data_IF_275596512518
#
_entry.id   IF_275596512518
#
_cell.length_a   1.000
_cell.length_b   1.000
_cell.length_c   1.000
_cell.angle_alpha   90.00
_cell.angle_beta   90.00
_cell.angle_gamma   90.00
#
_symmetry.space_group_name_H-M   'P 1'
#
loop_
_entity.id
_entity.type
_entity.pdbx_description
1 polymer ?
#
# COMPACT_ATOMS: atom_id res chain seq x y z
N UNK A 1 15.18 6.67 -3.66
CA UNK A 1 14.25 5.39 -2.68
C UNK A 1 14.90 4.75 -2.05
N UNK A 2 14.09 4.41 -0.65
CA UNK A 2 15.09 3.42 0.26
C UNK A 2 15.31 1.96 -0.56
N UNK A 3 16.50 1.05 -0.66
CA UNK A 3 16.39 -0.29 -0.70
C UNK A 3 16.02 -1.26 -0.98
N UNK A 4 14.40 -0.69 0.09
CA UNK A 4 13.42 -2.17 0.49
C UNK A 4 11.79 -2.17 -0.38
N UNK A 5 12.31 -1.41 -1.87
CA UNK A 5 11.31 -1.33 -2.42
C UNK A 5 11.68 -3.07 -3.67
N UNK A 6 13.00 -3.28 -3.98
CA UNK A 6 13.07 -4.35 -4.56
C UNK A 6 12.26 -5.86 -4.17
N UNK A 7 11.76 -6.05 -5.18
CA UNK A 7 10.54 -7.05 -4.96
C UNK A 7 9.11 -6.69 -4.20
N UNK A 8 8.48 -5.11 -4.10
CA UNK A 8 7.18 -4.65 -3.34
C UNK A 8 7.08 -3.30 -4.18
N UNK A 9 5.28 -3.69 -4.72
CA UNK A 9 4.96 -2.57 -4.57
C UNK A 9 4.62 -1.19 -3.67
N UNK A 10 5.23 -0.49 -3.97
CA UNK A 10 4.90 0.68 -2.63
C UNK A 10 4.19 1.52 -2.72
N UNK A 11 2.86 2.04 -1.92
CA UNK A 11 1.87 2.96 -1.87
C UNK A 11 2.19 4.01 -0.87
N UNK A 12 2.36 5.10 -0.87
CA UNK A 12 2.67 5.77 0.01
C UNK A 12 1.39 6.84 0.11
N UNK A 13 0.25 7.14 1.40
CA UNK A 13 -0.80 8.04 1.45
C UNK A 13 -0.23 9.18 2.40
N UNK A 14 -0.51 10.16 2.13
CA UNK A 14 -0.18 11.76 2.92
C UNK A 14 -1.07 12.32 2.90
N UNK A 15 -0.79 13.34 3.95
CA UNK A 15 -1.94 15.02 3.59
C UNK A 15 -3.73 14.36 4.83
N UNK A 16 -3.29 13.28 5.75
CA UNK A 16 -4.46 13.26 6.81
C UNK A 16 -3.55 14.23 8.31
N UNK A 17 -4.35 14.31 8.93
CA UNK A 17 -4.12 14.93 9.91
C UNK A 17 -3.07 14.23 11.24
N UNK A 18 -1.63 14.38 11.98
CA UNK A 18 -1.00 13.46 12.39
C UNK A 18 -1.75 12.68 13.16
N UNK A 19 -2.65 13.48 14.22
CA UNK A 19 -3.00 13.13 15.07
C UNK A 19 -4.51 11.54 14.54
N UNK A 20 -4.80 11.36 13.49
CA UNK A 20 -5.66 10.69 12.65
C UNK A 20 -5.11 9.41 13.00
N UNK A 21 -3.41 9.29 12.53
CA UNK A 21 -2.80 8.02 12.27
C UNK A 21 -2.21 7.25 13.57
N UNK A 22 -2.95 7.93 14.68
CA UNK A 22 -2.58 7.12 15.80
C UNK A 22 -1.47 7.84 16.10
N UNK A 23 -1.58 9.08 17.05
CA UNK A 23 -0.28 9.43 18.00
C UNK A 23 -0.66 8.83 19.73
N UNK A 24 0.16 7.89 19.97
CA UNK A 24 -0.23 7.05 20.84
C UNK A 24 0.96 5.98 21.39
N UNK A 25 2.12 7.08 21.60
CA UNK A 25 2.93 5.86 22.51
C UNK A 25 3.88 5.53 22.16
N UNK A 26 5.55 5.34 21.69
CA UNK A 26 6.52 4.52 21.78
C UNK A 26 6.01 3.45 22.60
N UNK A 27 5.90 2.09 22.33
CA UNK A 27 6.76 0.60 23.09
C UNK A 27 5.85 -0.24 22.90
N UNK A 28 7.06 -1.16 21.98
CA UNK A 28 7.27 -2.43 21.60
C UNK A 28 5.76 -3.52 21.31
N UNK A 29 4.71 -3.30 21.66
CA UNK A 29 3.45 -4.44 21.72
C UNK A 29 2.56 -3.43 20.91
N UNK A 30 2.19 -2.28 20.73
CA UNK A 30 1.61 -1.88 20.14
C UNK A 30 1.72 -2.07 18.71
N UNK A 31 2.93 -1.87 18.60
CA UNK A 31 3.65 -2.16 16.39
C UNK A 31 2.75 -3.19 15.81
N UNK A 32 3.31 -4.11 16.55
CA UNK A 32 2.61 -5.36 15.43
C UNK A 32 0.91 -5.28 15.67
N UNK A 33 0.33 -4.88 16.56
CA UNK A 33 -0.89 -4.69 16.43
C UNK A 33 -1.34 -3.91 15.32
N UNK A 34 -1.17 -2.81 15.43
CA UNK A 34 -1.51 -2.03 14.81
C UNK A 34 -0.92 -2.01 13.01
N UNK A 35 0.04 -3.00 13.17
CA UNK A 35 0.73 -3.28 11.61
C UNK A 35 -0.23 -4.46 11.18
N UNK A 36 -0.50 -5.18 11.95
CA UNK A 36 -1.91 -6.42 11.83
C UNK A 36 -3.23 -5.79 11.29
N UNK A 37 -3.25 -5.17 12.05
CA UNK A 37 -4.97 -4.60 11.52
C UNK A 37 -4.57 -3.56 10.41
N UNK A 38 -3.56 -2.59 9.82
CA UNK A 38 -3.39 -2.17 8.94
C UNK A 38 -3.36 -2.97 7.63
N UNK A 39 -2.57 -4.42 7.36
CA UNK A 39 -2.48 -4.85 6.76
C UNK A 39 -3.58 -5.89 6.60
N UNK A 40 -4.28 -6.37 7.45
CA UNK A 40 -5.90 -6.83 7.12
C UNK A 40 -6.96 -6.10 6.78
N UNK A 41 -6.85 -4.38 6.75
CA UNK A 41 -7.94 -3.59 6.35
C UNK A 41 -7.59 -3.03 5.26
N UNK A 42 -6.37 -3.50 4.18
CA UNK A 42 -5.45 -2.87 3.42
C UNK A 42 -5.65 -3.44 2.29
N UNK A 43 -5.80 -3.41 0.27
CA UNK A 43 -5.48 -4.24 -0.40
C UNK A 43 -5.42 -3.95 -1.76
N UNK A 44 -4.31 -4.27 -2.49
CA UNK A 44 -4.29 -3.97 -3.79
C UNK A 44 -4.69 -5.23 -4.71
N UNK A 45 -5.23 -4.87 -5.62
CA UNK A 45 -6.03 -5.57 -6.77
C UNK A 45 -6.34 -5.16 -7.88
N UNK A 46 -5.84 -6.14 -9.05
CA UNK A 46 -5.68 -6.31 -10.21
C UNK A 46 -7.35 -6.35 -10.33
N UNK A 47 -8.02 -5.91 -11.71
CA UNK A 47 -9.30 -6.70 -12.13
C UNK A 47 -9.20 -7.93 -12.42
N UNK A 48 -10.45 -8.53 -11.56
CA UNK A 48 -10.89 -10.29 -11.57
C UNK A 48 -9.51 -10.88 -11.08
N UNK A 49 -8.52 -10.30 -10.39
CA UNK A 49 -7.73 -11.21 -9.80
C UNK A 49 -7.80 -10.89 -8.26
N UNK A 50 -7.16 -11.83 -7.33
CA UNK A 50 -7.20 -11.85 -5.81
C UNK A 50 -6.74 -11.02 -5.10
N UNK A 51 -7.01 -10.25 -4.29
CA UNK A 51 -6.73 -9.03 -3.45
C UNK A 51 -5.29 -9.32 -2.73
N UNK A 52 -4.21 -8.94 -3.09
CA UNK A 52 -3.12 -8.84 -1.86
C UNK A 52 -3.07 -7.79 -1.09
N UNK A 53 -2.92 -8.23 -0.19
CA UNK A 53 -2.48 -7.32 1.11
C UNK A 53 -1.42 -7.11 1.24
N UNK A 54 -1.17 -5.68 1.76
CA UNK A 54 0.74 -5.62 2.09
C UNK A 54 1.41 -6.56 3.14
N UNK A 55 2.14 -6.95 3.40
CA UNK A 55 3.62 -7.31 4.18
C UNK A 55 3.68 -6.58 5.55
N UNK A 56 3.95 -5.18 5.17
CA UNK A 56 4.77 -4.37 5.90
C UNK A 56 3.85 -2.91 5.56
N UNK A 57 3.52 -2.32 6.83
CA UNK A 57 3.32 -0.94 6.75
C UNK A 57 4.28 0.07 7.65
N UNK A 58 5.02 0.95 7.11
CA UNK A 58 5.68 1.64 7.79
C UNK A 58 5.54 3.01 8.07
N UNK A 59 5.83 4.30 9.08
CA UNK A 59 5.28 5.09 8.91
C UNK A 59 6.52 5.92 8.76
N UNK A 60 6.13 7.25 7.45
CA UNK A 60 7.51 8.19 7.10
C UNK A 60 7.10 9.28 7.10
N UNK A 61 7.82 9.90 8.11
CA UNK A 61 7.33 11.24 8.62
C UNK A 61 5.68 11.64 8.55
N UNK A 62 5.06 11.96 7.54
CA UNK A 62 3.74 12.28 7.69
C UNK A 62 2.76 11.48 7.07
N UNK A 63 3.22 10.38 6.35
CA UNK A 63 2.96 9.37 4.99
C UNK A 63 2.73 8.08 5.91
N UNK A 64 1.82 7.16 5.81
CA UNK A 64 2.28 5.55 5.74
C UNK A 64 2.46 5.01 4.22
N UNK A 65 3.63 4.28 4.38
CA UNK A 65 3.40 3.80 3.26
C UNK A 65 3.56 2.09 3.28
N UNK A 66 2.54 1.78 2.72
CA UNK A 66 2.47 0.48 2.36
C UNK A 66 3.04 -0.90 1.41
N UNK A 67 3.51 -1.57 1.35
CA UNK A 67 4.68 -2.72 0.79
C UNK A 67 4.25 -3.73 0.35
N UNK A 68 3.55 -3.85 -0.67
CA UNK A 68 2.92 -5.21 -1.48
C UNK A 68 3.66 -5.79 -1.89
N UNK A 69 3.95 -7.06 -1.64
CA UNK A 69 4.54 -7.83 -1.97
C UNK A 69 4.76 -8.65 -3.79
N UNK A 70 5.58 -8.30 -4.29
CA UNK A 70 5.06 -8.58 -6.13
C UNK A 70 4.58 -10.27 -6.64
N UNK A 71 4.38 -10.99 -5.36
CA UNK A 71 4.25 -12.03 -5.28
C UNK A 71 4.73 -12.93 -6.86
N UNK A 72 3.86 -14.51 -6.75
CA UNK A 72 4.37 -15.36 -8.22
C UNK A 72 4.43 -14.28 -9.58
N UNK A 73 2.57 -13.95 -9.41
CA UNK A 73 2.47 -13.49 -10.43
C UNK A 73 2.51 -11.90 -10.17
N UNK A 74 3.02 -11.17 -10.73
CA UNK A 74 2.88 -9.53 -10.48
C UNK A 74 2.37 -9.03 -11.69
N UNK A 75 1.78 -8.14 -11.41
CA UNK A 75 0.77 -7.23 -12.00
C UNK A 75 1.16 -6.66 -13.75
N UNK A 76 0.85 -7.46 -14.62
CA UNK A 76 0.78 -7.01 -15.58
C UNK A 76 0.08 -6.27 -16.73
N UNK A 77 0.49 -5.33 -17.91
CA UNK A 77 -0.19 -4.67 -18.89
C UNK A 77 -1.49 -5.63 -18.89
N UNK A 78 -1.90 -6.32 -18.87
CA UNK A 78 -2.91 -7.20 -19.83
C UNK A 78 -4.02 -7.07 -17.99
N UNK A 79 -3.76 -6.93 -16.73
CA UNK A 79 -4.24 -6.51 -16.09
C UNK A 79 -4.98 -5.03 -15.62
N UNK A 80 -4.58 -4.03 -16.66
CA UNK A 80 -5.45 -2.77 -17.51
C UNK A 80 -5.25 -2.07 -16.03
N UNK A 81 -5.78 -2.52 -14.70
CA UNK A 81 -6.05 -1.25 -13.64
C UNK A 81 -6.17 -2.42 -12.62
N UNK A 82 -5.48 -1.11 -11.60
CA UNK A 82 -5.23 -2.13 -10.41
C UNK A 82 -5.69 -1.62 -8.95
N UNK A 83 -6.42 -1.66 -8.29
CA UNK A 83 -7.09 -0.53 -7.09
C UNK A 83 -6.77 -0.89 -5.45
N UNK A 84 -6.26 0.14 -5.23
CA UNK A 84 -5.92 0.48 -3.84
C UNK A 84 -7.30 0.47 -2.80
N UNK A 85 -7.00 -0.03 -1.67
CA UNK A 85 -8.28 0.23 -0.74
C UNK A 85 -7.51 0.09 0.30
N UNK A 86 -7.82 0.72 1.08
CA UNK A 86 -7.42 0.70 2.67
C UNK A 86 -8.60 1.49 3.20
N UNK A 87 -8.84 1.03 5.00
CA UNK A 87 -9.35 1.74 5.94
C UNK A 87 -9.18 2.47 7.12
N UNK A 88 -9.04 3.70 6.67
CA UNK A 88 -8.47 4.56 8.32
C UNK A 88 -9.27 5.04 9.48
N UNK A 89 -9.56 4.00 9.87
CA UNK A 89 -10.95 4.53 11.21
C UNK A 89 -11.77 4.90 10.07
N UNK A 90 -12.73 5.54 10.53
CA UNK A 90 -14.22 6.30 9.69
C UNK A 90 -13.44 5.88 8.19
N UNK A 91 -12.41 6.54 7.94
CA UNK A 91 -12.57 6.83 6.13
C UNK A 91 -12.01 5.86 5.24
N UNK A 92 -12.95 5.31 4.46
CA UNK A 92 -12.24 4.32 3.24
C UNK A 92 -11.92 5.16 2.34
N UNK A 93 -10.45 4.58 2.21
CA UNK A 93 -9.63 5.22 0.93
C UNK A 93 -9.67 4.03 -0.43
N UNK A 94 -9.91 4.92 -1.73
CA UNK A 94 -10.22 3.75 -2.64
C UNK A 94 -9.77 4.32 -3.88
N UNK A 95 -8.22 3.66 -4.44
CA UNK A 95 -7.87 4.77 -5.39
C UNK A 95 -7.53 3.32 -6.75
N UNK A 96 -7.89 3.80 -7.74
CA UNK A 96 -7.57 3.14 -9.23
C UNK A 96 -6.51 3.74 -9.79
N UNK A 97 -5.86 2.65 -10.20
CA UNK A 97 -4.36 2.52 -10.52
C UNK A 97 -4.46 2.05 -12.39
N UNK A 98 -4.89 2.81 -13.40
CA UNK A 98 -4.77 2.33 -14.63
C UNK A 98 -3.12 2.05 -15.29
N UNK A 99 -2.88 0.80 -15.02
CA UNK A 99 -1.58 0.31 -15.49
C UNK A 99 -0.58 0.69 -16.36
N UNK A 100 -1.53 1.21 -17.42
CA UNK A 100 -1.03 1.95 -18.61
C UNK A 100 -0.52 3.30 -18.30
N UNK A 101 -1.34 4.11 -17.60
CA UNK A 101 -0.92 5.30 -17.15
C UNK A 101 0.50 4.98 -15.69
N UNK A 102 0.30 4.28 -15.19
CA UNK A 102 1.86 3.69 -14.52
C UNK A 102 2.99 3.19 -15.43
N UNK A 103 3.30 3.59 -16.62
CA UNK A 103 4.17 3.19 -17.33
C UNK A 103 4.93 4.48 -17.87
N UNK A 104 6.16 4.72 -16.88
CA UNK A 104 7.43 5.37 -17.32
C UNK A 104 8.24 5.33 -18.29
N UNK A 105 8.54 5.70 -18.97
CA UNK A 105 9.34 5.31 -20.38
C UNK A 105 9.39 4.08 -21.14
N UNK A 106 8.18 3.74 -21.17
CA UNK A 106 7.86 2.24 -22.24
C UNK A 106 7.87 0.87 -20.98
N UNK A 107 8.34 1.20 -19.47
CA UNK A 107 8.14 0.63 -19.19
C UNK A 107 7.44 0.24 -17.91
N UNK A 108 6.76 -0.57 -17.36
CA UNK A 108 5.94 -0.88 -15.79
C UNK A 108 6.95 -0.51 -14.68
N UNK A 109 7.20 0.49 -14.92
CA UNK A 109 8.54 1.11 -13.59
C UNK A 109 7.44 1.07 -12.25
N UNK A 110 7.40 -0.05 -11.86
CA UNK A 110 6.89 -0.76 -10.34
C UNK A 110 7.61 -0.64 -9.13
#
# INVERSE_FOLDING_TARGET
MPPVAAGHYVISVSGGPMERWGEGGQRREGGAAWQERLTGVTSLQAKGGDPVAPDRVVRSGSALVFLFPKGERPFSMDDKEVVFSTRLGPMQIKAKFPLKDMVYDGRLEL
#
